data_IF_684136862931
#
_entry.id   IF_684136862931
#
_cell.length_a   1.000
_cell.length_b   1.000
_cell.length_c   1.000
_cell.angle_alpha   90.00
_cell.angle_beta   90.00
_cell.angle_gamma   90.00
#
_symmetry.space_group_name_H-M   'P 1'
#
loop_
_entity.id
_entity.type
_entity.pdbx_description
1 polymer ?
#
# COMPACT_ATOMS: atom_id res chain seq x y z
N UNK A 1 1.75 -6.48 -8.27
CA UNK A 1 0.12 -6.30 -8.73
C UNK A 1 -0.59 -5.15 -8.12
N UNK A 2 -0.63 -4.15 -8.54
CA UNK A 2 -0.68 -2.81 -7.59
C UNK A 2 -2.37 -2.93 -7.53
N UNK A 3 -3.14 -3.35 -8.84
CA UNK A 3 -4.84 -3.31 -8.35
C UNK A 3 -5.33 -4.38 -9.27
N UNK A 4 -5.84 -5.59 -8.51
CA UNK A 4 -6.88 -6.23 -9.40
C UNK A 4 -8.50 -6.00 -8.91
N UNK A 5 -9.46 -6.17 -9.94
CA UNK A 5 -10.73 -6.03 -9.77
C UNK A 5 -10.99 -7.22 -10.58
N UNK A 6 -11.93 -7.76 -9.65
CA UNK A 6 -12.49 -8.84 -9.94
C UNK A 6 -14.28 -8.76 -10.00
N UNK A 7 -14.17 -9.25 -11.21
CA UNK A 7 -15.42 -9.34 -11.81
C UNK A 7 -16.27 -10.56 -11.82
N UNK A 8 -17.39 -11.07 -12.02
CA UNK A 8 -17.53 -12.45 -12.38
C UNK A 8 -17.81 -12.46 -13.51
N UNK A 9 -17.41 -11.64 -14.27
CA UNK A 9 -17.37 -11.81 -16.17
C UNK A 9 -16.18 -11.52 -16.88
N UNK A 10 -15.54 -10.79 -15.77
CA UNK A 10 -13.93 -10.48 -16.04
C UNK A 10 -13.23 -9.75 -15.19
N UNK A 11 -11.48 -10.23 -15.15
CA UNK A 11 -10.67 -9.93 -14.07
C UNK A 11 -9.84 -8.38 -14.92
N UNK A 12 -9.79 -7.48 -13.98
CA UNK A 12 -9.25 -6.26 -14.56
C UNK A 12 -7.93 -6.37 -13.53
N UNK A 13 -6.17 -6.42 -14.10
CA UNK A 13 -5.74 -6.04 -14.15
C UNK A 13 -5.15 -4.20 -13.77
N UNK A 14 -4.56 -3.71 -13.10
CA UNK A 14 -4.36 -2.49 -13.41
C UNK A 14 -2.50 -1.97 -12.57
N UNK A 15 -1.99 -1.41 -13.15
CA UNK A 15 -0.72 -0.70 -12.51
C UNK A 15 -1.01 0.69 -12.86
N UNK A 16 -1.05 1.21 -11.38
CA UNK A 16 -1.16 3.17 -11.37
C UNK A 16 0.28 3.72 -11.39
N UNK A 17 0.32 4.50 -12.26
CA UNK A 17 1.68 5.12 -12.11
C UNK A 17 1.33 6.89 -11.58
N UNK A 18 1.72 7.11 -10.43
CA UNK A 18 1.99 8.66 -9.63
C UNK A 18 3.25 9.42 -10.36
N UNK A 19 2.97 9.51 -11.86
CA UNK A 19 4.43 10.32 -12.27
C UNK A 19 4.21 11.64 -12.95
N UNK A 20 4.53 12.75 -12.23
CA UNK A 20 4.72 14.16 -13.31
C UNK A 20 5.27 14.44 -14.45
N UNK A 21 5.15 14.98 -15.18
CA UNK A 21 6.20 15.07 -16.78
C UNK A 21 5.48 15.10 -17.98
N UNK A 22 6.13 15.13 -18.91
CA UNK A 22 6.04 14.07 -20.06
C UNK A 22 6.26 12.65 -20.11
N UNK A 23 5.08 11.94 -20.69
CA UNK A 23 5.16 10.79 -20.14
C UNK A 23 5.36 9.98 -21.96
N UNK A 24 6.34 9.77 -22.21
CA UNK A 24 6.50 9.02 -23.81
C UNK A 24 6.84 7.70 -23.78
N UNK A 25 5.85 7.03 -24.30
CA UNK A 25 5.89 5.70 -24.92
C UNK A 25 6.15 5.18 -26.34
N UNK A 26 7.72 5.17 -26.18
CA UNK A 26 8.18 4.68 -27.76
C UNK A 26 8.14 3.27 -28.18
N UNK A 27 7.32 2.66 -29.22
CA UNK A 27 7.41 1.64 -29.72
C UNK A 27 8.67 0.90 -30.54
N UNK A 28 9.72 1.73 -31.08
CA UNK A 28 10.72 1.27 -31.77
C UNK A 28 11.62 0.97 -30.70
N UNK A 29 12.00 1.45 -29.54
CA UNK A 29 12.74 1.18 -28.43
C UNK A 29 12.13 0.51 -27.26
N UNK A 30 10.88 0.36 -27.43
CA UNK A 30 10.24 -0.24 -26.35
C UNK A 30 10.55 0.94 -24.73
N UNK A 31 11.02 1.73 -24.94
CA UNK A 31 11.31 2.49 -23.66
C UNK A 31 10.30 3.21 -23.58
N UNK A 32 10.13 3.62 -21.98
CA UNK A 32 9.10 4.32 -21.66
C UNK A 32 9.73 5.50 -20.55
N UNK A 33 9.82 6.85 -21.24
CA UNK A 33 10.52 7.90 -20.97
C UNK A 33 9.82 9.22 -20.33
N UNK A 34 10.65 9.71 -19.23
CA UNK A 34 9.75 10.69 -18.55
C UNK A 34 11.07 12.07 -19.09
N UNK A 35 9.93 13.09 -19.62
CA UNK A 35 10.67 14.22 -19.75
C UNK A 35 10.21 15.39 -18.18
N UNK A 36 10.88 15.84 -17.95
CA UNK A 36 10.48 16.94 -16.99
C UNK A 36 11.55 17.70 -16.59
N UNK A 37 11.38 19.14 -17.31
CA UNK A 37 12.53 20.30 -16.90
C UNK A 37 13.73 19.83 -18.05
N UNK A 38 13.16 19.38 -19.22
CA UNK A 38 14.37 19.44 -19.96
C UNK A 38 15.33 17.91 -20.13
N UNK A 39 14.94 17.81 -18.47
CA UNK A 39 15.80 16.18 -18.49
C UNK A 39 15.12 14.78 -18.84
N UNK A 40 15.46 13.76 -19.07
CA UNK A 40 14.66 12.87 -19.57
C UNK A 40 15.15 11.80 -18.81
N UNK A 41 14.56 10.53 -18.32
CA UNK A 41 14.47 9.66 -17.26
C UNK A 41 13.95 8.67 -18.52
N UNK A 42 14.86 7.41 -18.09
CA UNK A 42 14.01 6.03 -18.51
C UNK A 42 13.39 4.86 -17.63
N UNK A 43 12.35 4.46 -18.18
CA UNK A 43 12.02 3.73 -16.50
C UNK A 43 12.08 2.33 -17.40
N UNK A 44 11.22 1.30 -16.29
CA UNK A 44 10.50 0.15 -16.81
C UNK A 44 9.02 0.83 -17.66
N UNK A 45 9.11 -0.25 -18.82
CA UNK A 45 7.90 0.17 -19.22
C UNK A 45 6.66 -0.46 -18.50
N UNK A 46 5.51 0.16 -18.29
CA UNK A 46 4.55 -0.24 -17.08
C UNK A 46 3.22 -1.20 -17.90
N UNK A 47 2.87 -0.77 -19.55
CA UNK A 47 2.68 -1.90 -20.35
C UNK A 47 3.45 -2.83 -20.04
N UNK A 48 4.07 -3.33 -20.13
CA UNK A 48 5.09 -5.06 -20.44
C UNK A 48 5.09 -5.20 -18.87
N UNK A 49 5.01 -4.62 -17.65
CA UNK A 49 4.22 -4.69 -16.26
C UNK A 49 3.15 -5.55 -16.58
N UNK A 50 2.48 -4.71 -16.86
CA UNK A 50 0.75 -5.14 -16.68
C UNK A 50 0.82 -5.95 -17.93
N UNK A 51 1.04 -6.60 -18.71
CA UNK A 51 1.59 -8.01 -19.65
C UNK A 51 2.06 -9.51 -19.36
N UNK A 52 3.29 -8.86 -17.97
CA UNK A 52 3.45 -10.16 -17.71
C UNK A 52 2.99 -9.97 -16.36
N UNK A 53 2.01 -9.58 -15.73
CA UNK A 53 0.79 -10.00 -14.88
C UNK A 53 -0.25 -10.61 -15.53
N UNK A 54 -0.49 -10.16 -16.51
CA UNK A 54 -1.70 -10.98 -16.95
C UNK A 54 -1.37 -12.54 -17.69
N UNK A 55 -0.10 -12.42 -17.92
CA UNK A 55 0.21 -13.94 -18.23
C UNK A 55 0.35 -15.05 -17.23
N UNK A 56 1.20 -14.12 -15.92
CA UNK A 56 1.28 -14.86 -14.38
C UNK A 56 -0.17 -15.56 -14.11
N UNK A 57 -0.81 -14.16 -14.37
CA UNK A 57 -2.04 -14.67 -13.58
C UNK A 57 -2.77 -15.70 -14.04
N UNK A 58 -3.44 -15.69 -15.41
CA UNK A 58 -3.85 -17.05 -16.05
C UNK A 58 -3.07 -18.18 -16.30
N UNK A 59 -1.58 -18.42 -15.74
CA UNK A 59 -1.07 -19.47 -15.47
C UNK A 59 -1.54 -19.81 -13.94
N UNK A 60 -1.41 -18.89 -13.48
CA UNK A 60 -1.63 -19.55 -11.90
C UNK A 60 -3.15 -19.61 -11.97
N UNK A 61 -4.18 -18.84 -12.48
CA UNK A 61 -5.76 -19.31 -12.17
C UNK A 61 -5.44 -20.80 -12.78
N UNK A 62 -5.29 -21.36 -13.47
CA UNK A 62 -5.10 -22.87 -14.49
C UNK A 62 -4.17 -23.93 -13.49
N UNK A 63 -3.65 -23.37 -13.06
CA UNK A 63 -2.47 -24.17 -11.78
C UNK A 63 -3.21 -24.67 -11.31
N UNK A 64 -4.01 -23.46 -10.45
CA UNK A 64 -5.29 -24.23 -9.42
C UNK A 64 -6.51 -24.24 -9.50
N UNK A 65 -6.52 -24.56 -10.99
CA UNK A 65 -8.06 -25.27 -11.09
C UNK A 65 -9.16 -24.19 -10.50
N UNK A 66 -8.77 -22.81 -11.41
CA UNK A 66 -10.04 -21.62 -10.87
C UNK A 66 -10.63 -21.66 -12.97
N UNK A 67 -11.55 -20.62 -12.74
CA UNK A 67 -12.15 -20.54 -14.05
C UNK A 67 -11.44 -19.54 -14.49
N UNK A 68 -11.18 -19.54 -15.76
CA UNK A 68 -10.51 -18.82 -16.60
C UNK A 68 -11.37 -17.70 -17.28
N UNK A 69 -11.52 -16.38 -16.59
CA UNK A 69 -12.00 -15.68 -17.21
C UNK A 69 -11.19 -14.64 -17.97
N UNK A 70 -12.10 -14.22 -19.07
CA UNK A 70 -10.77 -12.94 -19.74
C UNK A 70 -10.50 -11.62 -18.70
N UNK A 71 -8.95 -11.55 -18.89
CA UNK A 71 -8.42 -10.93 -18.11
C UNK A 71 -7.76 -9.27 -18.94
N UNK A 72 -8.22 -8.19 -18.34
CA UNK A 72 -8.01 -7.25 -18.93
C UNK A 72 -6.85 -6.58 -18.24
N UNK A 73 -5.89 -5.43 -18.56
CA UNK A 73 -5.07 -5.26 -18.51
C UNK A 73 -4.81 -3.57 -18.68
N UNK A 74 -4.38 -2.76 -17.69
CA UNK A 74 -4.75 -1.40 -18.05
C UNK A 74 -3.47 -0.57 -17.46
N UNK A 75 -3.04 0.51 -17.65
CA UNK A 75 -2.07 1.34 -17.14
C UNK A 75 -2.57 2.69 -16.93
N UNK A 76 -2.71 3.48 -15.45
CA UNK A 76 -3.76 4.12 -15.59
C UNK A 76 -2.71 5.21 -14.84
N UNK A 77 -2.43 6.09 -15.55
CA UNK A 77 -2.07 7.74 -15.32
C UNK A 77 -2.58 8.42 -14.20
N UNK A 78 -2.30 8.65 -12.49
CA UNK A 78 -2.63 9.03 -11.56
C UNK A 78 -2.57 10.89 -11.65
N UNK A 79 -1.16 11.09 -11.80
CA UNK A 79 -1.24 12.36 -11.45
C UNK A 79 -1.54 13.15 -12.56
N UNK A 80 -2.09 14.24 -12.71
CA UNK A 80 -3.37 14.88 -13.52
C UNK A 80 -2.74 15.58 -14.71
N UNK A 81 -1.71 16.33 -13.79
CA UNK A 81 -0.98 17.20 -15.04
C UNK A 81 0.51 16.79 -15.94
N UNK A 82 0.17 15.17 -15.78
CA UNK A 82 0.71 14.45 -16.79
C UNK A 82 0.44 14.68 -18.72
N UNK A 83 1.49 14.50 -18.77
CA UNK A 83 0.91 14.30 -20.56
C UNK A 83 1.39 13.22 -21.30
N UNK A 84 0.14 12.20 -21.69
CA UNK A 84 0.89 11.15 -22.21
C UNK A 84 1.20 11.24 -23.79
N UNK A 85 2.13 10.92 -24.18
CA UNK A 85 2.66 10.79 -25.74
C UNK A 85 3.17 9.01 -26.38
N UNK A 86 3.38 9.26 -27.21
CA UNK A 86 3.21 7.92 -28.14
C UNK A 86 3.49 8.16 -29.75
N UNK A 87 4.58 7.61 -30.13
CA UNK A 87 4.42 7.54 -31.88
C UNK A 87 3.56 5.96 -32.30
N UNK A 88 3.03 5.07 -31.07
CA UNK A 88 1.83 4.39 -31.29
C UNK A 88 0.58 4.45 -31.01
N UNK A 89 -0.56 4.96 -31.71
CA UNK A 89 -1.66 5.20 -30.88
C UNK A 89 -2.84 4.36 -30.38
N UNK A 90 -2.20 3.24 -31.11
CA UNK A 90 -3.28 1.91 -30.06
C UNK A 90 -2.56 1.50 -28.40
N UNK A 91 -1.52 2.32 -28.05
CA UNK A 91 -1.46 2.63 -26.17
C UNK A 91 -2.22 3.40 -25.52
N UNK A 92 -3.41 4.21 -26.27
CA UNK A 92 -4.51 4.94 -25.57
C UNK A 92 -5.18 4.37 -25.22
N UNK A 93 -5.28 2.93 -25.63
CA UNK A 93 -6.40 2.13 -25.44
C UNK A 93 -5.91 1.14 -23.89
N UNK A 94 -4.88 1.40 -23.70
CA UNK A 94 -4.16 0.62 -22.79
C UNK A 94 -3.83 2.25 -21.52
N UNK A 95 -3.55 2.88 -21.69
CA UNK A 95 -2.98 3.74 -20.90
C UNK A 95 -3.76 4.67 -21.15
N UNK A 96 -4.43 5.20 -19.79
CA UNK A 96 -5.29 6.61 -19.87
C UNK A 96 -5.18 7.19 -18.20
N UNK A 97 -5.54 8.50 -18.10
CA UNK A 97 -5.54 8.79 -16.93
C UNK A 97 -7.19 8.34 -15.88
N UNK A 98 -6.15 8.55 -14.82
CA UNK A 98 -7.30 8.07 -14.13
C UNK A 98 -9.24 8.23 -13.72
N UNK A 99 -8.95 9.79 -14.18
CA UNK A 99 -10.23 10.37 -14.83
C UNK A 99 -10.85 9.31 -15.62
N UNK A 100 -10.21 9.04 -16.40
CA UNK A 100 -11.10 8.23 -17.43
C UNK A 100 -11.75 6.58 -17.29
N UNK A 101 -10.93 5.93 -16.01
CA UNK A 101 -11.50 4.62 -15.68
C UNK A 101 -13.20 4.40 -15.25
N UNK A 102 -13.66 5.20 -14.66
CA UNK A 102 -14.93 4.44 -15.07
C UNK A 102 -15.55 4.60 -16.63
N UNK A 103 -15.41 5.44 -16.95
CA UNK A 103 -15.77 5.00 -18.47
C UNK A 103 -14.94 4.00 -19.35
N UNK A 104 -14.39 3.44 -19.16
CA UNK A 104 -13.30 2.74 -19.62
C UNK A 104 -13.69 0.94 -18.98
N UNK A 105 -14.14 1.08 -17.56
CA UNK A 105 -15.26 -0.14 -17.24
C UNK A 105 -16.43 -0.30 -17.45
N UNK A 106 -17.16 0.45 -17.76
CA UNK A 106 -18.59 0.41 -18.76
C UNK A 106 -18.06 -0.08 -19.71
N UNK A 107 -17.05 0.22 -20.61
CA UNK A 107 -16.77 0.16 -22.16
C UNK A 107 -16.39 -1.52 -22.04
N UNK A 108 -15.72 -2.13 -21.09
CA UNK A 108 -14.80 -3.58 -20.76
C UNK A 108 -16.49 -4.52 -20.32
N UNK A 109 -17.57 -3.86 -19.29
CA UNK A 109 -18.17 -4.45 -19.18
C UNK A 109 -19.58 -4.46 -20.64
N UNK A 110 -19.55 -3.91 -21.45
CA UNK A 110 -20.15 -4.23 -22.63
C UNK A 110 -19.50 -5.61 -23.22
N UNK A 111 -18.01 -5.72 -22.98
CA UNK A 111 -17.37 -7.01 -23.94
C UNK A 111 -17.67 -8.14 -23.19
N UNK A 112 -18.16 -7.84 -22.13
CA UNK A 112 -18.32 -9.67 -21.13
C UNK A 112 -19.54 -9.63 -20.75
N UNK A 113 -20.21 -10.37 -21.06
CA UNK A 113 -22.06 -10.30 -20.99
C UNK A 113 -22.32 -11.92 -19.52
N UNK A 114 -21.56 -13.08 -19.98
CA UNK A 114 -21.31 -14.27 -19.48
C UNK A 114 -20.44 -14.60 -18.13
N UNK A 115 -21.56 -14.74 -17.08
CA UNK A 115 -21.04 -14.77 -15.65
C UNK A 115 -20.44 -16.23 -15.11
N UNK A 116 -19.37 -15.94 -14.87
CA UNK A 116 -19.44 -17.55 -14.04
C UNK A 116 -20.24 -17.63 -12.77
N UNK A 117 -20.53 -19.03 -12.59
CA UNK A 117 -21.46 -19.67 -11.21
C UNK A 117 -20.65 -19.01 -9.75
N UNK A 118 -21.60 -18.68 -8.92
CA UNK A 118 -21.45 -18.25 -7.48
C UNK A 118 -20.51 -19.07 -6.40
N UNK A 119 -21.24 -20.23 -7.01
CA UNK A 119 -19.55 -21.18 -6.03
C UNK A 119 -18.48 -21.26 -6.82
N UNK A 120 -18.34 -21.22 -7.93
CA UNK A 120 -16.76 -20.78 -9.19
C UNK A 120 -16.54 -19.29 -8.63
N UNK A 121 -17.33 -18.30 -8.68
CA UNK A 121 -16.69 -16.80 -7.94
C UNK A 121 -16.18 -17.11 -6.82
N UNK A 122 -17.01 -17.67 -5.92
CA UNK A 122 -16.72 -17.77 -4.20
C UNK A 122 -15.18 -18.59 -4.40
N UNK A 123 -14.92 -19.38 -5.15
CA UNK A 123 -13.85 -20.18 -5.24
C UNK A 123 -12.79 -19.48 -5.34
N UNK A 124 -12.86 -18.46 -6.59
CA UNK A 124 -11.96 -17.55 -6.85
C UNK A 124 -11.47 -16.86 -6.00
N UNK A 125 -12.56 -16.07 -5.23
CA UNK A 125 -12.16 -15.04 -4.20
C UNK A 125 -11.73 -15.27 -3.23
N UNK A 126 -11.96 -16.75 -2.70
CA UNK A 126 -11.28 -17.04 -1.63
C UNK A 126 -9.89 -17.73 -1.39
N UNK A 127 -9.77 -18.06 -3.02
CA UNK A 127 -7.96 -19.04 -3.49
C UNK A 127 -7.46 -17.16 -3.79
N UNK A 128 -7.54 -16.57 -4.04
CA UNK A 128 -7.14 -14.89 -4.34
C UNK A 128 -6.83 -14.77 -2.73
N UNK A 129 -7.51 -13.98 -2.22
CA UNK A 129 -7.55 -13.94 -0.73
C UNK A 129 -6.71 -14.62 0.05
N UNK A 130 -6.31 -15.69 0.00
CA UNK A 130 -5.95 -17.14 0.41
C UNK A 130 -4.35 -16.67 0.44
N UNK A 131 -4.36 -16.13 -0.60
CA UNK A 131 -2.36 -16.23 -1.60
C UNK A 131 -1.99 -14.72 -1.65
N UNK A 132 -3.00 -13.89 -1.31
CA UNK A 132 -2.22 -12.56 -1.52
C UNK A 132 -1.29 -12.29 -0.39
N UNK A 133 -0.16 -12.00 -0.56
CA UNK A 133 1.29 -11.59 0.46
C UNK A 133 1.11 -10.31 0.50
N UNK A 134 0.60 -9.28 1.35
CA UNK A 134 0.88 -7.66 1.15
C UNK A 134 2.69 -7.80 0.97
N UNK A 135 3.14 -6.54 0.29
CA UNK A 135 4.70 -6.36 0.23
C UNK A 135 5.04 -5.96 2.17
N UNK A 136 5.24 -7.20 2.58
CA UNK A 136 6.11 -6.77 3.77
C UNK A 136 7.80 -6.56 3.42
N UNK A 137 7.87 -4.52 3.35
CA UNK A 137 8.77 -4.38 3.60
C UNK A 137 9.40 -3.60 5.06
N UNK A 138 11.35 -3.69 5.21
CA UNK A 138 11.68 -3.08 5.75
C UNK A 138 12.19 -1.56 5.50
N UNK A 139 10.84 -0.71 5.52
CA UNK A 139 10.91 0.56 5.39
C UNK A 139 12.80 1.35 5.62
N UNK A 140 13.10 1.04 6.93
CA UNK A 140 14.71 1.33 7.61
C UNK A 140 15.59 0.91 6.30
N UNK A 141 15.57 -0.44 6.21
CA UNK A 141 16.42 -0.74 5.10
C UNK A 141 16.05 -0.25 3.83
N UNK A 142 15.26 -0.52 3.16
CA UNK A 142 15.00 -0.13 2.28
C UNK A 142 15.35 1.77 1.67
N UNK A 143 14.97 2.50 2.57
CA UNK A 143 15.48 3.80 2.14
C UNK A 143 16.96 4.09 3.00
N UNK A 144 17.65 3.27 3.59
CA UNK A 144 18.89 3.41 4.18
C UNK A 144 18.51 4.43 5.33
N UNK A 145 17.75 4.23 5.88
CA UNK A 145 17.83 5.05 7.27
C UNK A 145 17.92 4.51 8.26
N UNK A 146 18.88 4.86 9.60
CA UNK A 146 19.13 4.02 10.88
C UNK A 146 18.31 4.41 11.66
N UNK A 147 17.41 3.21 12.36
CA UNK A 147 16.49 3.51 12.97
C UNK A 147 16.82 4.67 14.47
N UNK A 148 18.29 4.88 14.55
CA UNK A 148 18.40 6.13 15.40
C UNK A 148 18.08 7.09 15.08
N UNK A 149 17.98 7.28 13.74
CA UNK A 149 17.16 8.80 13.16
C UNK A 149 15.67 9.05 13.51
N UNK A 150 15.25 8.02 13.66
CA UNK A 150 13.47 8.02 13.61
C UNK A 150 13.45 8.74 15.20
N UNK A 151 12.30 10.24 14.82
CA UNK A 151 11.86 11.03 16.36
C UNK A 151 10.81 10.07 17.11
N UNK A 152 11.69 9.50 18.15
CA UNK A 152 10.58 8.87 19.06
C UNK A 152 9.83 9.95 19.96
N UNK A 153 8.53 8.66 20.37
CA UNK A 153 7.86 9.80 20.91
C UNK A 153 6.24 10.25 20.69
N UNK A 154 5.52 10.41 21.55
CA UNK A 154 4.07 10.85 20.81
C UNK A 154 3.90 12.50 20.47
N UNK A 155 3.38 12.01 18.56
CA UNK A 155 2.87 12.96 18.08
C UNK A 155 1.38 13.95 18.49
N UNK A 156 1.48 15.26 18.49
CA UNK A 156 0.28 15.95 18.90
C UNK A 156 -0.30 16.02 17.66
N UNK A 157 -1.48 15.40 17.52
CA UNK A 157 -2.44 15.74 16.32
C UNK A 157 -3.02 17.03 16.07
N UNK A 158 -2.63 18.16 16.69
CA UNK A 158 -3.04 19.26 16.49
C UNK A 158 -1.89 20.80 15.83
N UNK A 159 -1.10 20.18 16.41
CA UNK A 159 0.32 20.60 16.30
C UNK A 159 1.49 20.21 15.27
N UNK A 160 1.33 18.89 14.78
CA UNK A 160 2.47 17.69 15.12
C UNK A 160 3.91 17.79 15.46
N UNK A 161 3.68 18.49 16.64
CA UNK A 161 5.17 18.28 17.53
C UNK A 161 5.30 16.89 18.27
N UNK A 162 6.36 16.42 17.79
CA UNK A 162 6.84 15.27 18.69
C UNK A 162 7.65 15.63 19.87
N UNK A 163 6.96 14.41 21.13
CA UNK A 163 7.15 14.57 22.77
C UNK A 163 6.08 15.01 23.27
N UNK A 164 5.07 14.32 23.37
CA UNK A 164 3.87 14.93 24.15
C UNK A 164 4.32 14.45 25.61
N UNK A 165 4.08 14.84 26.90
CA UNK A 165 4.25 14.29 28.07
C UNK A 165 3.12 13.95 28.87
N UNK A 166 3.17 12.36 29.12
CA UNK A 166 2.60 11.15 30.13
C UNK A 166 2.31 12.06 31.33
N UNK A 167 1.11 12.25 31.64
CA UNK A 167 1.15 12.51 33.39
C UNK A 167 -0.11 12.36 33.52
N UNK A 168 -0.40 11.65 34.81
CA UNK A 168 -2.31 11.12 35.65
C UNK A 168 -2.85 10.73 34.07
N UNK A 169 -2.27 9.75 33.54
CA UNK A 169 -3.38 9.12 32.54
C UNK A 169 -3.30 9.77 31.05
N UNK A 170 -3.20 11.35 31.16
CA UNK A 170 -3.40 12.40 30.08
C UNK A 170 -1.77 12.41 29.02
N UNK A 171 -1.83 12.60 27.76
CA UNK A 171 -0.73 12.98 26.84
C UNK A 171 -0.98 14.34 26.38
N UNK A 172 0.12 15.42 27.31
CA UNK A 172 -0.42 17.10 27.34
C UNK A 172 0.72 17.38 25.94
N UNK A 173 0.90 18.17 24.88
CA UNK A 173 1.31 18.59 24.14
C UNK A 173 1.97 19.86 24.85
N UNK A 174 3.55 19.66 24.75
CA UNK A 174 4.16 21.06 25.38
C UNK A 174 4.02 22.48 24.43
N UNK A 175 4.03 22.12 23.42
CA UNK A 175 3.71 22.96 22.28
C UNK A 175 2.28 23.92 22.04
N UNK A 176 1.51 23.18 21.88
CA UNK A 176 -0.05 23.34 21.77
C UNK A 176 -0.84 24.07 23.21
N UNK A 177 -0.59 22.82 24.47
CA UNK A 177 -1.01 22.80 25.44
C UNK A 177 -2.06 21.32 24.82
N UNK A 178 -2.66 21.23 24.15
CA UNK A 178 -3.72 20.00 23.46
C UNK A 178 -3.37 19.22 24.60
N UNK A 179 -4.46 18.41 24.72
CA UNK A 179 -4.44 16.48 25.79
C UNK A 179 -5.76 16.20 25.19
N UNK A 180 -5.01 14.69 24.80
CA UNK A 180 -5.49 13.67 25.16
C UNK A 180 -5.14 12.48 25.44
N UNK A 181 -5.84 11.28 26.23
CA UNK A 181 -6.20 10.22 26.41
C UNK A 181 -5.32 9.36 26.17
N UNK A 182 -5.72 8.84 24.71
CA UNK A 182 -4.88 7.85 23.72
C UNK A 182 -4.07 8.00 22.55
N UNK A 183 -3.80 9.44 22.56
CA UNK A 183 -2.30 9.87 21.74
C UNK A 183 -1.33 8.92 21.27
N UNK A 184 -1.17 8.19 22.35
CA UNK A 184 -0.06 6.65 22.20
C UNK A 184 -0.87 5.61 20.98
N UNK A 185 -2.03 5.61 20.66
CA UNK A 185 -2.22 4.43 19.86
C UNK A 185 -1.48 4.82 18.44
N UNK A 186 -1.35 6.15 18.06
CA UNK A 186 -1.17 6.44 16.51
C UNK A 186 0.36 5.95 16.67
N UNK A 187 0.89 6.07 17.44
CA UNK A 187 2.64 6.46 18.16
C UNK A 187 2.86 4.82 17.80
N UNK A 188 2.22 4.18 18.36
CA UNK A 188 2.21 2.41 18.18
C UNK A 188 1.79 1.96 17.37
N UNK A 189 0.82 2.34 16.51
CA UNK A 189 0.79 2.00 14.69
C UNK A 189 1.53 2.32 13.88
N UNK A 190 2.06 3.58 14.25
CA UNK A 190 3.24 3.84 13.31
C UNK A 190 4.77 2.88 13.70
N UNK A 191 5.04 3.01 15.32
CA UNK A 191 5.85 2.02 15.42
C UNK A 191 5.72 0.88 14.52
N UNK A 192 4.53 -0.44 14.06
CA UNK A 192 3.96 -1.38 13.73
C UNK A 192 4.35 -1.43 12.56
N UNK A 193 4.71 0.00 11.84
CA UNK A 193 4.87 0.28 10.58
C UNK A 193 6.47 0.85 10.31
N UNK A 194 6.94 0.99 10.93
CA UNK A 194 8.05 1.69 10.69
C UNK A 194 9.68 0.51 11.91
N UNK A 195 9.46 0.34 12.84
CA UNK A 195 10.21 -0.49 13.51
C UNK A 195 9.91 -1.97 13.47
N UNK A 196 8.76 -2.69 13.29
CA UNK A 196 8.43 -4.26 13.11
C UNK A 196 7.07 -4.47 13.78
N UNK A 197 6.80 -5.39 13.36
CA UNK A 197 5.23 -6.07 13.73
C UNK A 197 5.23 -6.20 15.15
N UNK A 198 5.63 -6.31 16.01
CA UNK A 198 5.84 -6.34 17.27
C UNK A 198 6.48 -5.76 18.21
N UNK A 199 6.23 -5.37 19.01
CA UNK A 199 6.66 -4.31 20.50
C UNK A 199 6.79 -5.18 21.53
N UNK A 200 8.18 -4.90 22.12
CA UNK A 200 8.10 -5.49 23.86
C UNK A 200 7.74 -4.67 24.96
N UNK A 201 7.78 -4.41 25.71
CA UNK A 201 7.24 -3.28 27.23
C UNK A 201 8.74 -2.30 26.93
N UNK A 202 9.66 -3.17 27.10
CA UNK A 202 11.31 -1.98 26.42
C UNK A 202 11.08 -1.53 25.48
N UNK A 203 10.72 -1.90 24.11
CA UNK A 203 10.39 -1.09 22.69
C UNK A 203 9.66 -0.01 23.20
N UNK A 204 8.57 -0.58 23.67
CA UNK A 204 7.28 0.36 24.02
C UNK A 204 8.08 1.69 24.62
N UNK A 205 8.59 1.82 25.84
CA UNK A 205 9.27 3.00 26.89
C UNK A 205 10.13 3.63 25.91
N UNK A 206 11.09 3.24 25.29
CA UNK A 206 12.27 4.06 24.31
C UNK A 206 11.21 4.71 23.30
N UNK A 207 10.66 3.87 22.59
CA UNK A 207 9.58 4.51 21.54
C UNK A 207 8.67 5.80 21.94
N UNK A 208 7.94 5.45 23.11
CA UNK A 208 6.97 6.70 23.82
C UNK A 208 7.57 7.43 24.76
N UNK A 209 8.92 7.15 24.97
CA UNK A 209 10.12 7.68 25.58
C UNK A 209 9.62 7.85 27.32
N UNK A 210 8.62 6.86 27.75
CA UNK A 210 8.10 6.68 28.96
C UNK A 210 9.21 6.01 30.06
N UNK A 211 9.63 6.40 30.84
CA UNK A 211 10.70 5.81 31.96
C UNK A 211 9.61 4.45 32.67
N UNK A 212 8.54 4.65 33.68
CA UNK A 212 7.77 3.33 33.77
C UNK A 212 7.32 2.21 33.36
N UNK A 213 7.38 1.00 33.36
CA UNK A 213 7.41 -0.37 32.59
C UNK A 213 6.06 -0.58 33.19
N UNK A 214 5.14 0.08 34.70
CA UNK A 214 4.16 -0.38 34.41
C UNK A 214 2.90 0.39 33.72
N UNK A 215 3.28 2.15 33.34
CA UNK A 215 2.71 2.43 32.36
C UNK A 215 2.47 2.24 31.11
N UNK A 216 3.71 1.89 30.72
CA UNK A 216 3.67 1.33 28.96
C UNK A 216 3.16 -0.14 29.14
N UNK A 217 3.23 -0.84 30.10
CA UNK A 217 2.42 -2.19 30.31
C UNK A 217 0.91 -1.47 30.13
N UNK A 218 0.40 -0.81 30.57
CA UNK A 218 -0.99 -0.51 31.18
C UNK A 218 -1.63 0.40 29.68
N UNK A 219 -0.67 0.86 28.76
CA UNK A 219 -1.10 1.50 27.38
C UNK A 219 -1.25 0.26 26.49
N UNK A 220 -0.38 -0.58 26.85
CA UNK A 220 -0.41 -1.84 25.79
C UNK A 220 -1.35 -2.78 25.85
N UNK A 221 -1.98 -2.81 27.01
CA UNK A 221 -3.23 -3.64 27.73
C UNK A 221 -4.37 -2.94 26.97
N UNK A 222 -4.45 -1.25 27.47
CA UNK A 222 -5.63 -0.86 26.93
C UNK A 222 -6.10 -0.70 25.73
N UNK A 223 -4.97 -0.59 24.91
CA UNK A 223 -5.29 -0.85 22.49
C UNK A 223 -5.67 -2.64 22.68
N UNK A 224 -5.87 -3.18 23.54
CA UNK A 224 -6.16 -4.63 23.44
C UNK A 224 -5.45 -5.76 22.44
N UNK A 225 -4.50 -5.28 22.27
CA UNK A 225 -3.24 -5.42 21.45
C UNK A 225 -3.40 -7.54 21.26
N UNK A 226 -3.01 -7.77 20.80
CA UNK A 226 -2.54 -9.53 20.74
C UNK A 226 -1.23 -10.02 21.54
N UNK A 227 -1.62 -11.01 22.07
CA UNK A 227 -0.18 -10.74 23.07
C UNK A 227 0.62 -12.72 22.36
N UNK A 228 2.25 -12.71 22.91
CA UNK A 228 2.35 -13.98 22.81
C UNK A 228 4.16 -13.82 23.86
N UNK A 229 4.20 -15.00 24.09
CA UNK A 229 4.76 -15.23 25.07
C UNK A 229 3.93 -15.07 26.53
N UNK A 230 4.98 -15.41 27.21
CA UNK A 230 4.41 -15.74 29.06
C UNK A 230 5.01 -14.46 30.08
N UNK A 231 5.95 -14.37 29.36
CA UNK A 231 7.61 -13.99 30.68
C UNK A 231 8.17 -12.73 30.06
N UNK A 232 9.34 -12.37 30.05
CA UNK A 232 10.21 -11.32 29.81
C UNK A 232 10.51 -11.24 28.15
N UNK A 233 9.75 -12.45 27.98
CA UNK A 233 9.77 -11.54 25.79
C UNK A 233 8.63 -11.83 25.71
N UNK A 234 7.69 -11.21 26.04
CA UNK A 234 6.15 -11.15 26.11
C UNK A 234 6.02 -9.99 24.74
N UNK A 235 5.27 -10.05 23.95
CA UNK A 235 5.58 -9.44 22.84
C UNK A 235 4.33 -9.03 22.35
N UNK A 236 3.80 -7.69 21.87
CA UNK A 236 2.57 -7.38 21.53
C UNK A 236 2.55 -7.01 19.84
N UNK A 237 1.26 -7.18 19.48
CA UNK A 237 1.02 -7.39 18.22
C UNK A 237 0.05 -7.28 17.43
N UNK A 238 -0.80 -6.63 16.49
CA UNK A 238 -2.14 -6.44 16.11
C UNK A 238 -2.33 -7.71 15.61
#
# INVERSE_FOLDING_TARGET
MDTLLLCPRYILISDVKNILGTLYFDKESEQFIRTINEKEEGFSNPINQVERHHIQLKNWLQKNKLPLLPIEHRVIISYPSSIIRSNNPQIYQKVFHAEHLPNKIITIEKLYNDPIDQKEYRKLTRTLLKHDTPLKLDILQHYGIDPKEIITGVQCPACEFIHMNYRHGIWKCPSCQETLNNAHHKAIEDYFTIMGQTITNEQCREFLRIESRNVARSLLLGMKLKQSGTTKNKTYHL
#
